data_IF_597476532572
#
_entry.id   IF_597476532572
#
_cell.length_a   1.000
_cell.length_b   1.000
_cell.length_c   1.000
_cell.angle_alpha   90.00
_cell.angle_beta   90.00
_cell.angle_gamma   90.00
#
_symmetry.space_group_name_H-M   'P 1'
#
loop_
_entity.id
_entity.type
_entity.pdbx_description
1 polymer ?
#
# COMPACT_ATOMS: atom_id res chain seq x y z
N UNK A 1 -4.62 -5.52 6.76
CA UNK A 1 -6.06 -6.37 6.46
C UNK A 1 -6.25 -5.42 5.13
N UNK A 2 -6.97 -5.62 4.40
CA UNK A 2 -7.46 -5.18 3.10
C UNK A 2 -8.74 -5.54 2.82
N UNK A 3 -9.48 -5.10 2.79
CA UNK A 3 -10.99 -5.27 2.59
C UNK A 3 -11.88 -3.76 2.73
N UNK A 4 -13.28 -4.25 1.80
CA UNK A 4 -14.55 -3.18 1.77
C UNK A 4 -15.20 -4.09 2.63
N UNK A 5 -15.54 -2.67 3.90
CA UNK A 5 -16.51 -2.94 4.97
C UNK A 5 -17.17 -1.48 5.16
N UNK A 6 -17.70 -0.80 4.67
CA UNK A 6 -18.31 1.25 4.99
C UNK A 6 -19.37 0.61 4.06
N UNK A 7 -20.49 1.37 4.87
CA UNK A 7 -21.87 1.77 4.66
C UNK A 7 -21.55 3.07 4.33
N UNK A 8 -20.16 4.22 3.54
CA UNK A 8 -20.50 5.33 3.11
C UNK A 8 -20.69 5.64 1.61
N UNK A 9 -20.88 6.68 1.05
CA UNK A 9 -20.97 7.12 -0.33
C UNK A 9 -19.60 7.43 -0.97
N UNK A 10 -18.61 7.21 -0.88
CA UNK A 10 -17.41 7.18 -1.13
C UNK A 10 -16.27 6.39 -0.33
N UNK A 11 -15.54 5.19 -1.32
CA UNK A 11 -14.62 4.34 -0.29
C UNK A 11 -13.91 4.73 -0.76
N UNK A 12 -12.58 4.93 0.22
CA UNK A 12 -11.43 4.88 0.22
C UNK A 12 -10.49 4.45 1.12
N UNK A 13 -8.92 4.20 1.12
CA UNK A 13 -8.53 3.60 1.90
C UNK A 13 -7.65 4.34 2.38
N UNK A 14 -7.14 3.94 3.97
CA UNK A 14 -5.86 4.45 5.00
C UNK A 14 -5.51 3.72 5.28
N UNK A 15 -3.83 4.13 6.11
CA UNK A 15 -3.13 3.37 6.78
C UNK A 15 -2.87 4.11 7.70
N UNK A 16 -3.12 2.99 8.85
CA UNK A 16 -3.08 2.90 10.74
C UNK A 16 -2.32 2.30 10.79
N UNK A 17 -1.61 2.74 11.64
CA UNK A 17 -0.65 2.32 12.53
C UNK A 17 -0.92 2.66 14.00
N UNK A 18 -1.32 1.19 15.45
CA UNK A 18 -1.99 1.23 16.16
C UNK A 18 -0.64 0.43 17.30
N UNK A 19 -0.85 1.18 18.31
CA UNK A 19 -0.08 0.67 19.46
C UNK A 19 -0.90 -0.77 20.28
N UNK A 20 -0.34 -1.82 19.79
CA UNK A 20 -1.30 -3.07 20.70
C UNK A 20 -1.38 -2.84 22.07
N UNK A 21 -0.72 -2.53 22.63
CA UNK A 21 -0.91 -2.38 24.62
C UNK A 21 -1.98 -0.84 24.44
N UNK A 22 -2.00 -0.05 24.42
CA UNK A 22 -2.43 1.06 24.36
C UNK A 22 -4.18 1.19 23.73
N UNK A 23 -3.75 0.20 22.65
CA UNK A 23 -5.32 0.32 21.51
C UNK A 23 -5.02 2.38 20.74
N UNK A 24 -3.70 2.67 20.71
CA UNK A 24 -4.02 4.05 20.61
C UNK A 24 -3.28 4.03 19.24
N UNK A 25 -4.44 4.85 18.11
CA UNK A 25 -3.49 4.63 16.20
C UNK A 25 -2.14 6.01 17.49
N UNK A 26 -1.07 5.73 16.52
CA UNK A 26 -0.12 6.32 16.80
C UNK A 26 0.60 6.95 15.45
N UNK A 27 -0.10 6.73 14.60
CA UNK A 27 0.29 7.14 12.62
C UNK A 27 -0.71 7.10 12.14
N UNK A 28 -1.22 7.65 10.87
CA UNK A 28 -1.85 7.48 9.92
C UNK A 28 -1.31 7.91 8.87
N UNK A 29 -1.51 7.61 7.16
CA UNK A 29 -1.92 8.44 6.34
C UNK A 29 -3.26 8.24 5.49
N UNK A 30 -3.60 9.25 4.87
CA UNK A 30 -4.74 9.85 4.18
C UNK A 30 -3.79 10.63 2.85
N UNK A 31 -4.45 10.48 1.95
CA UNK A 31 -4.64 10.91 0.65
C UNK A 31 -5.12 12.37 0.90
N UNK A 32 -4.84 13.23 0.21
CA UNK A 32 -5.85 14.25 -0.16
C UNK A 32 -6.53 15.19 -1.18
N UNK A 33 -6.99 15.02 -2.05
CA UNK A 33 -8.25 14.22 -1.38
C UNK A 33 -8.30 12.61 -1.00
N UNK A 34 -9.15 12.40 0.01
CA UNK A 34 -9.17 10.91 0.47
C UNK A 34 -9.13 9.79 -0.75
N UNK A 35 -9.83 10.26 -1.18
CA UNK A 35 -10.78 9.40 -2.94
C UNK A 35 -9.76 8.91 -4.06
N UNK A 36 -8.14 9.81 -3.82
CA UNK A 36 -7.24 9.70 -4.78
C UNK A 36 -6.48 8.22 -4.29
N UNK A 37 -6.95 7.59 -3.16
CA UNK A 37 -6.16 6.02 -2.39
C UNK A 37 -7.63 5.52 -2.38
N UNK A 38 -7.50 3.96 -3.29
CA UNK A 38 -8.45 3.46 -2.73
C UNK A 38 -8.03 1.94 -3.56
N UNK A 39 -7.92 0.88 -2.31
CA UNK A 39 -8.16 -0.50 -2.98
C UNK A 39 -8.95 -1.18 -2.19
N UNK A 40 -10.35 -1.63 -2.82
CA UNK A 40 -11.23 -2.73 -2.46
C UNK A 40 -11.19 -4.20 -1.72
N UNK A 41 -10.09 -4.54 -2.86
CA UNK A 41 -9.23 -6.04 -2.52
C UNK A 41 -7.85 -6.09 -2.93
N UNK A 42 -7.06 -6.67 -2.24
CA UNK A 42 -5.56 -6.72 -2.49
C UNK A 42 -5.08 -5.59 -2.01
N UNK A 43 -3.65 -5.82 -2.00
CA UNK A 43 -2.69 -4.86 -1.09
C UNK A 43 -1.72 -5.03 -0.17
N UNK A 44 -0.90 -4.01 0.19
CA UNK A 44 0.19 -4.78 1.51
C UNK A 44 0.19 -2.96 1.71
N UNK A 45 1.41 -2.84 2.80
CA UNK A 45 1.63 -2.20 3.97
C UNK A 45 2.92 -2.17 4.20
N UNK A 46 3.75 -1.88 4.64
CA UNK A 46 5.41 -2.65 5.31
C UNK A 46 5.99 -1.29 5.59
N UNK A 47 6.10 -1.34 6.93
CA UNK A 47 7.51 -0.13 7.68
C UNK A 47 8.41 -0.70 7.28
N UNK A 48 9.41 0.57 6.61
CA UNK A 48 10.99 0.35 6.13
C UNK A 48 11.78 0.52 7.07
N UNK A 49 13.20 -0.23 7.06
CA UNK A 49 14.07 -0.22 7.98
C UNK A 49 14.53 1.40 8.13
N UNK A 50 14.13 2.30 7.20
CA UNK A 50 14.31 3.72 7.09
C UNK A 50 13.36 4.36 7.77
N UNK A 51 12.25 3.88 8.49
CA UNK A 51 11.13 4.46 8.53
C UNK A 51 10.43 5.14 7.86
N UNK A 52 10.15 5.37 6.43
CA UNK A 52 9.84 5.28 5.43
C UNK A 52 8.27 3.97 5.49
N UNK A 53 7.11 4.27 5.20
CA UNK A 53 6.64 3.31 4.53
C UNK A 53 6.37 3.04 2.95
N UNK A 54 6.63 1.74 2.51
CA UNK A 54 5.94 0.86 1.54
C UNK A 54 4.62 0.70 1.70
N UNK A 55 3.90 1.09 0.67
CA UNK A 55 2.24 0.70 0.40
C UNK A 55 2.08 0.35 -1.31
N UNK A 56 1.34 -0.93 -1.11
CA UNK A 56 0.74 -1.08 -2.50
C UNK A 56 -0.48 -1.10 -2.18
N UNK A 57 -0.80 -0.32 -3.19
CA UNK A 57 -2.90 0.10 -3.74
C UNK A 57 -2.89 -0.68 -4.73
N UNK A 58 -2.59 -2.31 -4.53
CA UNK A 58 -3.38 -3.31 -5.23
C UNK A 58 -4.17 -2.94 -6.74
N UNK A 59 -5.33 -2.80 -6.32
CA UNK A 59 -6.52 -2.51 -7.55
C UNK A 59 -6.12 -1.76 -8.41
N UNK A 60 -4.88 -0.63 -8.47
CA UNK A 60 -4.50 0.51 -9.59
C UNK A 60 -2.95 0.01 -9.75
N UNK A 61 -3.01 -1.40 -9.17
CA UNK A 61 -1.44 -1.35 -9.86
C UNK A 61 0.14 -0.38 -9.40
N UNK A 62 -0.55 0.36 -8.03
CA UNK A 62 0.90 1.27 -7.58
C UNK A 62 1.24 0.90 -6.61
N UNK A 63 2.23 1.13 -6.16
CA UNK A 63 3.09 0.71 -5.15
C UNK A 63 3.67 2.02 -5.25
N UNK A 64 4.14 2.80 -3.81
CA UNK A 64 4.43 3.89 -3.44
C UNK A 64 4.88 3.81 -1.67
N UNK A 65 6.30 4.78 -1.48
CA UNK A 65 6.83 4.84 -0.41
C UNK A 65 6.41 6.27 -0.54
N UNK A 66 6.01 6.61 1.22
CA UNK A 66 6.25 7.46 2.16
C UNK A 66 6.89 8.04 3.11
N UNK A 67 7.19 8.73 3.31
CA UNK A 67 8.02 9.19 4.59
C UNK A 67 6.89 9.62 6.16
N UNK A 68 7.59 9.24 7.28
CA UNK A 68 6.78 9.53 8.53
C UNK A 68 5.95 10.90 8.83
N UNK A 69 6.16 11.50 7.74
CA UNK A 69 5.40 13.14 7.22
C UNK A 69 4.46 12.91 6.57
N UNK A 70 4.35 11.64 5.67
CA UNK A 70 3.28 11.28 4.34
C UNK A 70 3.24 11.90 3.02
N UNK A 71 4.62 12.40 3.09
CA UNK A 71 5.46 12.62 1.90
C UNK A 71 5.37 11.61 0.74
N UNK A 72 4.91 11.67 -0.15
CA UNK A 72 5.42 10.54 -1.65
C UNK A 72 7.09 11.05 -1.84
N UNK A 73 7.68 9.74 -1.72
CA UNK A 73 9.24 10.24 -2.05
C UNK A 73 9.76 8.90 -3.24
N UNK A 74 8.79 8.04 -3.52
CA UNK A 74 8.90 7.41 -4.70
C UNK A 74 7.61 6.79 -5.05
N UNK A 75 7.23 5.92 -6.44
CA UNK A 75 6.07 5.79 -7.32
C UNK A 75 6.29 5.06 -7.89
N UNK A 76 5.63 3.62 -8.46
CA UNK A 76 5.58 3.03 -9.56
C UNK A 76 3.94 2.58 -10.05
N UNK A 77 3.69 2.33 -11.05
CA UNK A 77 2.75 1.92 -11.64
C UNK A 77 2.96 1.15 -12.31
N UNK A 78 2.78 -0.77 -12.01
CA UNK A 78 2.73 -2.03 -12.86
C UNK A 78 2.00 -1.40 -14.23
N UNK A 79 3.38 -1.54 -15.32
CA UNK A 79 2.52 -1.35 -17.06
C UNK A 79 2.11 -2.54 -17.42
N UNK A 80 2.05 -3.46 -16.83
CA UNK A 80 1.40 -4.37 -17.70
C UNK A 80 0.10 -5.03 -17.21
N UNK A 81 -0.90 -5.03 -17.86
CA UNK A 81 -2.41 -4.67 -18.00
C UNK A 81 -2.74 -6.32 -18.46
N UNK A 82 -3.29 -7.05 -18.11
CA UNK A 82 -3.74 -8.58 -18.21
C UNK A 82 -5.31 -8.81 -18.57
N UNK A 83 -6.00 -9.39 -19.08
CA UNK A 83 -7.80 -9.55 -19.07
C UNK A 83 -7.71 -10.52 -17.57
N UNK A 84 -9.14 -9.86 -17.03
CA UNK A 84 -9.57 -10.41 -15.64
C UNK A 84 -10.63 -11.22 -16.52
N UNK A 85 -11.27 -12.10 -15.63
CA UNK A 85 -12.44 -12.86 -16.21
C UNK A 85 -13.66 -12.37 -16.34
N UNK A 86 -13.99 -10.73 -15.67
CA UNK A 86 -14.60 -10.37 -16.39
C UNK A 86 -14.76 -9.44 -17.70
N UNK A 87 -13.90 -9.43 -18.53
CA UNK A 87 -13.52 -8.70 -19.69
C UNK A 87 -12.81 -7.34 -19.43
N UNK A 88 -12.72 -7.06 -17.95
CA UNK A 88 -11.75 -5.39 -18.08
C UNK A 88 -10.54 -6.28 -17.94
N UNK A 89 -9.39 -5.10 -18.69
CA UNK A 89 -8.29 -5.12 -18.13
C UNK A 89 -7.46 -4.35 -17.00
N UNK A 90 -6.79 -5.55 -16.51
CA UNK A 90 -6.23 -4.87 -14.67
C UNK A 90 -4.89 -4.52 -14.39
N UNK A 91 -4.38 -4.17 -14.00
CA UNK A 91 -2.93 -3.68 -13.57
C UNK A 91 -2.72 -4.23 -11.92
N UNK A 92 -3.62 -5.35 -11.78
CA UNK A 92 -3.74 -5.59 -9.92
C UNK A 92 -1.91 -5.94 -9.70
N UNK A 93 -1.76 -5.85 -8.50
CA UNK A 93 -0.45 -6.30 -7.63
C UNK A 93 -0.95 -6.92 -6.31
N UNK A 94 -0.60 -7.93 -6.12
CA UNK A 94 -1.63 -8.80 -5.11
C UNK A 94 -0.79 -8.21 -3.55
N UNK A 95 0.81 -8.36 -3.88
CA UNK A 95 1.36 -7.56 -2.98
C UNK A 95 3.07 -7.04 -3.69
N UNK A 96 3.20 -6.22 -2.30
CA UNK A 96 4.56 -5.61 -2.88
C UNK A 96 5.26 -5.49 -1.35
N UNK A 97 6.61 -6.19 -1.10
CA UNK A 97 7.41 -5.96 0.01
C UNK A 97 8.82 -5.42 -0.17
N UNK A 98 9.48 -5.00 0.35
CA UNK A 98 11.15 -4.46 0.22
C UNK A 98 12.06 -4.93 1.17
N UNK A 99 13.14 -5.53 1.22
CA UNK A 99 13.86 -5.97 1.50
C UNK A 99 15.27 -5.40 1.73
N UNK A 100 15.37 -4.84 3.16
CA UNK A 100 16.99 -4.49 2.85
C UNK A 100 18.17 -4.77 2.30
N UNK A 101 19.09 -3.81 1.74
CA UNK A 101 19.92 -4.21 1.03
C UNK A 101 20.86 -5.32 1.46
N UNK A 102 21.01 -5.49 3.32
CA UNK A 102 21.91 -6.52 3.76
C UNK A 102 21.05 -7.62 4.60
N UNK A 103 19.75 -7.45 3.88
CA UNK A 103 18.61 -8.68 4.23
C UNK A 103 19.17 -10.03 4.16
N UNK A 104 18.45 -11.03 4.78
CA UNK A 104 19.33 -12.46 4.51
C UNK A 104 18.22 -13.13 3.45
N UNK A 105 16.78 -12.63 3.14
CA UNK A 105 16.18 -12.47 1.83
C UNK A 105 16.79 -12.06 0.36
N UNK A 106 17.94 -11.31 0.13
CA UNK A 106 18.62 -10.92 -0.66
C UNK A 106 19.67 -11.53 -0.54
N UNK A 107 20.31 -12.14 0.47
CA UNK A 107 21.44 -13.27 0.34
C UNK A 107 22.24 -12.58 -0.55
N UNK A 108 22.94 -11.50 -0.50
CA UNK A 108 24.18 -10.92 -1.58
C UNK A 108 24.03 -10.59 -2.53
N UNK A 109 23.13 -11.31 -3.40
CA UNK A 109 22.25 -11.00 -4.84
C UNK A 109 22.26 -9.96 -5.18
N UNK A 110 22.49 -8.74 -4.39
CA UNK A 110 23.10 -7.21 -4.53
C UNK A 110 24.06 -6.24 -4.61
#
# INVERSE_FOLDING_TARGET
>A
ANGMNTSVPHTHSFITEFNPDSNETVWEYRDDPMTFFYSHHISGVERLWTGNTLICEGSFGRIFEVTPDGKIVWEFINPHFDLMFMGDHVNWVFRAFRYAPDSPEIGGRV
#
